data_IF_848487173264
#
_entry.id   IF_848487173264
#
_cell.length_a   1.000
_cell.length_b   1.000
_cell.length_c   1.000
_cell.angle_alpha   90.00
_cell.angle_beta   90.00
_cell.angle_gamma   90.00
#
_symmetry.space_group_name_H-M   'P 1'
#
loop_
_entity.id
_entity.type
_entity.pdbx_description
1 polymer ?
#
# COMPACT_ATOMS: atom_id res chain seq x y z
N UNK A 1 -11.18 -25.70 -6.65
CA UNK A 1 -9.79 -26.16 -6.52
C UNK A 1 -9.63 -24.92 -5.04
N UNK A 2 -8.95 -25.20 -4.10
CA UNK A 2 -8.73 -24.37 -2.92
C UNK A 2 -7.12 -24.05 -3.49
N UNK A 3 -7.11 -23.53 -3.53
CA UNK A 3 -5.29 -22.55 -4.10
C UNK A 3 -4.62 -22.69 -2.63
N UNK A 4 -4.05 -23.39 -2.05
CA UNK A 4 -3.25 -22.75 -0.42
C UNK A 4 -2.05 -22.56 -0.86
N UNK A 5 -0.97 -21.90 -0.37
CA UNK A 5 0.26 -21.96 -0.23
C UNK A 5 1.25 -21.15 -1.63
N UNK A 6 0.35 -20.95 -2.97
CA UNK A 6 0.47 -19.70 -3.82
C UNK A 6 0.11 -18.02 -3.83
N UNK A 7 1.21 -17.73 -4.49
CA UNK A 7 0.50 -15.96 -4.56
C UNK A 7 0.03 -15.65 -5.32
N UNK A 8 -1.28 -16.84 -5.62
CA UNK A 8 -2.33 -16.59 -6.33
C UNK A 8 -3.75 -16.50 -4.43
N UNK A 9 -3.48 -16.96 -3.70
CA UNK A 9 -4.07 -17.42 -2.53
C UNK A 9 -4.38 -16.44 -1.39
N UNK A 10 -3.84 -15.47 -1.52
CA UNK A 10 -4.55 -14.27 -1.00
C UNK A 10 -5.44 -13.50 -2.09
N UNK A 11 -6.72 -13.63 -1.50
CA UNK A 11 -7.77 -13.32 -2.04
C UNK A 11 -7.54 -11.49 -2.42
N UNK A 12 -8.35 -10.79 -2.98
CA UNK A 12 -8.72 -8.99 -3.38
C UNK A 12 -8.98 -8.50 -2.23
N UNK A 13 -8.43 -9.27 -1.20
CA UNK A 13 -8.79 -8.29 0.43
C UNK A 13 -7.49 -8.08 0.71
N UNK A 14 -8.63 -6.46 0.72
CA UNK A 14 -8.01 -4.93 1.42
C UNK A 14 -7.13 -4.85 2.86
N UNK A 15 -6.53 -4.51 2.94
CA UNK A 15 -5.80 -4.30 4.18
C UNK A 15 -4.94 -2.69 3.91
N UNK A 16 -5.78 -2.17 5.24
CA UNK A 16 -4.45 -1.34 5.79
C UNK A 16 -3.38 -1.17 5.47
N UNK A 17 -2.10 -0.30 4.97
CA UNK A 17 -1.02 -0.51 4.83
C UNK A 17 -0.41 0.46 5.73
N UNK A 18 0.61 0.76 6.16
CA UNK A 18 1.51 1.65 6.56
C UNK A 18 2.84 2.03 5.64
N UNK A 19 3.22 2.90 5.54
CA UNK A 19 4.85 2.87 4.58
C UNK A 19 5.20 3.99 5.43
N UNK A 20 5.99 3.57 6.32
CA UNK A 20 7.30 4.87 6.39
C UNK A 20 8.29 4.79 5.62
N UNK A 21 8.20 5.89 5.30
CA UNK A 21 9.59 6.33 4.29
C UNK A 21 10.68 7.67 5.00
N UNK A 22 11.58 7.44 4.01
CA UNK A 22 12.69 8.63 4.58
C UNK A 22 12.35 9.84 3.44
N UNK A 23 11.63 10.43 2.99
CA UNK A 23 11.08 11.30 2.63
C UNK A 23 10.40 12.41 2.78
N UNK A 24 10.27 13.58 2.62
CA UNK A 24 9.90 14.80 2.38
C UNK A 24 9.53 15.75 1.28
N UNK A 25 9.55 15.42 0.22
CA UNK A 25 9.15 16.03 -1.33
C UNK A 25 8.36 15.59 -1.76
N UNK A 26 7.09 14.42 -1.29
CA UNK A 26 6.31 13.73 -1.94
C UNK A 26 6.14 13.19 -3.37
N UNK A 27 7.43 12.33 -3.14
CA UNK A 27 7.52 11.68 -4.50
C UNK A 27 6.80 10.29 -3.73
N UNK A 28 7.22 9.59 -2.58
CA UNK A 28 6.51 8.63 -2.09
C UNK A 28 4.89 8.80 -2.74
N UNK A 29 4.20 10.13 -2.31
CA UNK A 29 2.67 10.58 -2.24
C UNK A 29 2.49 10.66 -3.78
N UNK A 30 3.24 10.90 -4.77
CA UNK A 30 2.98 10.74 -5.98
C UNK A 30 2.76 9.18 -6.62
N UNK A 31 3.82 8.44 -6.09
CA UNK A 31 4.16 7.07 -6.43
C UNK A 31 2.79 5.95 -5.50
N UNK A 32 2.69 6.38 -4.52
CA UNK A 32 0.96 6.19 -4.08
C UNK A 32 -0.33 6.02 -4.51
N UNK A 33 0.00 7.57 -5.30
CA UNK A 33 -1.57 7.95 -5.55
C UNK A 33 -1.25 7.65 -7.59
N UNK A 34 -0.42 6.88 -8.00
CA UNK A 34 -0.19 6.38 -9.21
C UNK A 34 -0.86 4.91 -8.92
N UNK A 35 -0.26 4.31 -7.78
CA UNK A 35 -0.47 2.80 -7.83
C UNK A 35 -2.21 2.76 -6.99
N UNK A 36 -2.82 3.58 -6.50
CA UNK A 36 -3.91 3.29 -5.81
C UNK A 36 -5.00 3.71 -7.08
N UNK A 37 -4.76 4.83 -7.70
CA UNK A 37 -5.51 5.49 -8.77
C UNK A 37 -6.08 6.95 -8.29
N UNK A 38 -6.88 7.52 -8.77
CA UNK A 38 -6.90 8.86 -8.37
C UNK A 38 -8.26 8.83 -7.34
N UNK A 39 -9.19 8.20 -7.89
CA UNK A 39 -10.36 7.46 -7.31
C UNK A 39 -10.12 7.44 -5.84
N UNK A 40 -9.20 6.51 -5.25
CA UNK A 40 -8.84 6.34 -3.75
C UNK A 40 -7.59 7.11 -3.19
N UNK A 41 -6.71 7.86 -4.08
CA UNK A 41 -5.57 8.68 -3.71
C UNK A 41 -6.62 9.84 -2.47
N UNK A 42 -7.28 10.23 -2.56
CA UNK A 42 -7.98 10.96 -1.50
C UNK A 42 -8.09 10.34 -0.38
N UNK A 43 -7.91 9.03 -0.19
CA UNK A 43 -7.69 8.77 1.32
C UNK A 43 -6.71 7.81 2.13
N UNK A 44 -5.42 8.67 0.89
CA UNK A 44 -4.02 8.01 1.62
C UNK A 44 -4.27 9.32 2.56
N UNK A 45 -3.58 8.79 3.54
CA UNK A 45 -3.35 9.44 5.04
C UNK A 45 -2.20 9.56 4.98
N UNK A 46 -1.66 11.31 5.22
CA UNK A 46 -0.40 11.41 5.40
C UNK A 46 -0.04 11.43 7.10
N UNK A 47 0.53 10.97 7.55
CA UNK A 47 1.16 10.38 9.13
C UNK A 47 2.56 11.35 9.38
N UNK A 48 3.25 11.29 10.60
CA UNK A 48 4.65 12.24 10.50
C UNK A 48 5.69 12.01 9.68
N UNK A 49 5.87 10.26 9.75
CA UNK A 49 7.04 9.75 8.76
C UNK A 49 6.56 8.88 7.72
N UNK A 50 5.49 9.02 7.26
CA UNK A 50 4.70 8.45 5.66
C UNK A 50 3.05 8.13 5.80
N UNK A 51 3.02 7.13 4.91
CA UNK A 51 1.21 6.95 4.49
C UNK A 51 0.70 5.98 4.56
N UNK A 52 -0.45 5.73 5.41
CA UNK A 52 -1.23 4.77 5.54
C UNK A 52 -2.82 5.29 3.94
N UNK A 53 -2.73 3.63 3.81
CA UNK A 53 -3.91 3.63 2.72
C UNK A 53 -4.45 2.42 2.81
N UNK A 54 -5.34 1.96 1.73
CA UNK A 54 -6.13 0.82 1.56
C UNK A 54 -5.32 -0.08 0.43
N UNK A 55 -4.83 -1.06 0.59
CA UNK A 55 -4.15 -2.07 -0.78
C UNK A 55 -4.76 -3.60 -0.53
N UNK A 56 -4.46 -4.15 -1.98
CA UNK A 56 -4.80 -5.56 -1.75
C UNK A 56 -3.14 -5.66 -1.00
N UNK A 57 -3.04 -6.44 -0.03
CA UNK A 57 -1.18 -7.34 0.53
C UNK A 57 -0.28 -7.83 -0.70
N UNK A 58 -0.84 -7.95 -1.76
CA UNK A 58 -0.30 -8.75 -2.89
C UNK A 58 0.26 -7.74 -3.77
N UNK A 59 -0.05 -6.30 -3.54
CA UNK A 59 0.58 -5.18 -4.35
C UNK A 59 1.59 -4.92 -3.79
N UNK A 60 1.49 -4.88 -2.19
CA UNK A 60 3.11 -4.20 -1.57
C UNK A 60 4.34 -4.60 -1.85
N UNK A 61 4.94 -5.52 -2.44
CA UNK A 61 6.36 -5.70 -3.19
C UNK A 61 6.48 -4.85 -4.35
N UNK A 62 5.41 -4.70 -5.27
CA UNK A 62 5.36 -3.90 -6.62
C UNK A 62 5.31 -2.23 -6.17
N UNK A 63 4.89 -1.96 -5.04
CA UNK A 63 4.69 -0.61 -4.42
C UNK A 63 6.09 -0.20 -4.01
N UNK A 64 6.94 -1.40 -3.29
CA UNK A 64 7.85 -1.47 -2.52
C UNK A 64 9.24 -1.26 -3.61
N UNK A 65 9.08 -1.41 -4.37
CA UNK A 65 9.94 -1.70 -5.89
C UNK A 65 9.66 -0.02 -6.34
N UNK A 66 8.95 0.46 -6.74
CA UNK A 66 8.35 1.72 -7.45
C UNK A 66 8.83 2.49 -6.37
N UNK A 67 8.53 2.68 -5.09
CA UNK A 67 9.56 3.61 -4.20
C UNK A 67 10.96 3.82 -4.04
N UNK A 68 11.51 2.47 -4.24
CA UNK A 68 12.87 2.20 -4.44
C UNK A 68 13.54 2.88 -5.71
N UNK A 69 13.11 2.25 -6.72
CA UNK A 69 13.03 2.69 -8.10
C UNK A 69 13.19 4.43 -8.44
N UNK A 70 12.03 5.08 -7.28
CA UNK A 70 12.30 6.25 -7.03
C UNK A 70 13.19 6.91 -6.13
N UNK A 71 13.86 6.35 -5.53
CA UNK A 71 14.91 6.90 -4.72
C UNK A 71 14.37 7.45 -3.47
N UNK A 72 13.29 6.50 -3.07
CA UNK A 72 12.86 6.73 -1.98
C UNK A 72 12.54 5.83 -1.07
N UNK A 73 13.70 5.85 0.16
CA UNK A 73 13.82 5.00 1.50
C UNK A 73 12.79 4.82 1.86
N UNK A 74 12.77 3.41 2.52
CA UNK A 74 11.54 2.71 3.24
C UNK A 74 12.17 2.17 4.72
N UNK A 75 11.81 2.38 5.18
CA UNK A 75 12.14 2.43 6.43
C UNK A 75 11.42 1.15 7.35
N UNK A 76 10.02 1.07 7.35
CA UNK A 76 8.73 0.16 7.61
C UNK A 76 7.72 -0.09 6.69
N UNK A 77 7.16 -1.61 6.50
CA UNK A 77 6.17 -1.57 6.09
C UNK A 77 5.23 -2.24 6.86
N UNK A 78 3.88 -1.72 7.29
CA UNK A 78 3.00 -2.52 8.38
C UNK A 78 2.20 -2.65 8.04
N UNK A 79 1.45 -3.96 7.69
CA UNK A 79 0.40 -4.99 7.69
C UNK A 79 -0.73 -4.24 9.05
N UNK A 80 -1.51 -3.37 8.64
CA UNK A 80 -3.00 -3.14 9.16
C UNK A 80 -3.97 -4.28 9.07
N UNK A 81 -4.92 -3.76 9.88
CA UNK A 81 -6.62 -4.75 9.98
C UNK A 81 -7.00 -4.89 8.60
N UNK A 82 -7.29 -6.18 8.36
CA UNK A 82 -8.02 -6.23 6.95
C UNK A 82 -9.56 -5.85 6.63
N UNK A 83 -9.72 -4.84 5.80
CA UNK A 83 -10.88 -4.05 5.33
C UNK A 83 -12.18 -5.47 4.90
N UNK A 84 -13.12 -5.32 6.14
CA UNK A 84 -14.32 -6.03 5.84
C UNK A 84 -14.98 -5.37 4.74
N UNK A 85 -15.04 -5.81 3.67
CA UNK A 85 -16.33 -5.05 2.71
C UNK A 85 -17.44 -5.01 3.62
N UNK A 86 -17.90 -3.82 3.91
CA UNK A 86 -19.26 -3.37 4.10
C UNK A 86 -19.82 -3.77 2.66
N UNK A 87 -20.74 -4.74 3.21
CA UNK A 87 -22.04 -5.28 2.12
C UNK A 87 -22.72 -3.68 1.72
N UNK A 88 -22.55 -2.99 0.61
CA UNK A 88 -23.21 -2.02 0.31
C UNK A 88 -24.36 -2.73 -0.52
#
# INVERSE_FOLDING_TARGET
MIHSGTPRDYSDDMYKVYFEVGEWEGRALTVLTECVGEAQAKHIKHLEFGYEFVMPIQCVPDVAKLLSQKNVAIYQIVRGAKIERMLS
#
